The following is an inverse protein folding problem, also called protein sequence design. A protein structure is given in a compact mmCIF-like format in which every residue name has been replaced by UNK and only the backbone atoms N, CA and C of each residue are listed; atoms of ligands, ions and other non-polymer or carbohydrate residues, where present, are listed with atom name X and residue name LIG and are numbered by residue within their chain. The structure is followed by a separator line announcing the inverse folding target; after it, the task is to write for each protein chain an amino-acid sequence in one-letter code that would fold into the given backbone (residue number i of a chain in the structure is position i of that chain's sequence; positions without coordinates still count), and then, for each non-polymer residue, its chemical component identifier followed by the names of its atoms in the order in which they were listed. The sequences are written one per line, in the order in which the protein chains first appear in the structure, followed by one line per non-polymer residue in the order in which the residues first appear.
data_IF_092432370746
#
_entry.id   IF_092432370746
#
_cell.length_a   1.000
_cell.length_b   1.000
_cell.length_c   1.000
_cell.angle_alpha   90.00
_cell.angle_beta   90.00
_cell.angle_gamma   90.00
#
_symmetry.space_group_name_H-M   'P 1'
#
loop_
_entity.id
_entity.type
_entity.pdbx_description
1 polymer ?
#
# COMPACT_ATOMS: atom_id res chain seq x y z
N UNK A 1 14.14 -26.61 -2.93
CA UNK A 1 14.62 -25.77 -2.27
C UNK A 1 12.73 -25.17 -2.05
N UNK A 2 12.34 -24.75 -1.88
CA UNK A 2 10.53 -23.99 -1.99
C UNK A 2 11.20 -22.56 -1.89
N UNK A 3 11.32 -21.86 -3.25
CA UNK A 3 11.84 -20.20 -3.11
C UNK A 3 10.29 -19.51 -2.37
N UNK A 4 10.41 -18.71 -1.39
CA UNK A 4 9.61 -17.84 -0.84
C UNK A 4 9.72 -16.44 -1.71
N UNK A 5 8.72 -15.88 -2.47
CA UNK A 5 8.62 -15.15 -2.89
C UNK A 5 7.61 -14.30 -2.09
N UNK A 6 7.99 -13.43 -1.05
CA UNK A 6 7.08 -12.32 -0.41
C UNK A 6 7.40 -10.78 -1.28
N UNK A 7 6.14 -11.31 -2.06
CA UNK A 7 5.86 -9.64 -2.77
C UNK A 7 5.44 -8.99 -2.04
N UNK A 8 6.40 -7.26 -1.02
CA UNK A 8 5.58 -6.51 -0.13
C UNK A 8 4.69 -5.67 -1.51
N UNK A 9 3.57 -5.87 -0.72
CA UNK A 9 2.46 -4.80 -1.97
C UNK A 9 2.42 -3.49 -1.13
N UNK A 10 2.98 -2.43 -1.66
CA UNK A 10 3.49 -0.96 -1.26
C UNK A 10 2.03 -0.51 -1.06
N UNK A 11 1.67 -0.34 0.24
CA UNK A 11 0.00 0.40 0.72
C UNK A 11 -0.01 1.79 -0.42
N UNK A 12 -1.24 1.83 -0.75
CA UNK A 12 -1.36 3.25 -1.54
C UNK A 12 -2.51 3.97 -1.39
N UNK A 13 -2.28 5.74 -1.43
CA UNK A 13 -3.22 6.68 -0.44
C UNK A 13 -3.28 7.38 -1.60
N UNK A 14 -4.63 8.05 -1.53
CA UNK A 14 -5.00 9.06 -2.38
C UNK A 14 -5.23 10.13 -1.72
N UNK A 15 -4.69 11.83 -2.13
CA UNK A 15 -5.13 12.68 -1.32
C UNK A 15 -6.43 13.58 -1.74
N UNK A 16 -7.52 14.03 -1.10
CA UNK A 16 -8.66 14.23 -1.21
C UNK A 16 -8.55 15.54 -1.70
N UNK A 17 -7.00 16.35 -0.63
CA UNK A 17 -7.29 17.78 -1.34
C UNK A 17 -6.54 18.03 -2.76
N UNK A 18 -5.66 17.48 -3.49
CA UNK A 18 -4.79 17.62 -4.33
C UNK A 18 -5.33 16.37 -5.48
N UNK A 19 -5.93 15.46 -4.78
CA UNK A 19 -6.11 14.25 -5.60
C UNK A 19 -4.91 13.54 -6.49
N UNK A 20 -4.00 13.55 -5.50
CA UNK A 20 -2.44 13.00 -5.97
C UNK A 20 -2.68 11.38 -5.13
N UNK A 21 -2.50 10.02 -5.99
CA UNK A 21 -2.05 9.09 -5.30
C UNK A 21 -0.56 9.13 -5.57
N UNK A 22 0.21 8.30 -4.08
CA UNK A 22 1.52 8.33 -3.69
C UNK A 22 1.58 6.34 -2.59
N UNK A 23 2.92 6.27 -2.86
CA UNK A 23 2.84 5.34 -1.83
C UNK A 23 3.39 5.46 -0.49
N UNK A 24 2.48 4.94 0.75
CA UNK A 24 2.33 4.96 1.84
C UNK A 24 3.67 4.17 2.65
N UNK A 25 4.65 4.29 3.05
CA UNK A 25 6.02 3.44 3.00
C UNK A 25 5.84 3.81 4.66
N UNK A 26 5.52 4.51 5.70
CA UNK A 26 5.38 4.63 6.90
C UNK A 26 4.53 5.68 7.53
N UNK A 27 3.83 5.30 8.22
CA UNK A 27 3.39 6.40 9.19
C UNK A 27 3.23 7.94 8.03
N UNK A 28 2.53 8.21 6.98
CA UNK A 28 2.29 9.16 6.41
C UNK A 28 0.79 9.77 6.42
N UNK A 29 1.08 10.61 7.55
CA UNK A 29 -0.63 11.27 8.59
C UNK A 29 -0.75 12.60 6.84
N UNK A 30 -0.20 13.09 6.28
CA UNK A 30 0.37 14.14 5.43
C UNK A 30 0.92 13.78 3.87
N UNK A 31 -0.06 14.90 2.93
CA UNK A 31 0.41 14.04 1.37
C UNK A 31 1.49 15.22 1.29
N UNK A 32 2.54 14.47 0.41
CA UNK A 32 4.04 14.89 0.07
C UNK A 32 3.85 15.99 -0.93
N UNK A 33 2.49 16.14 -1.64
CA UNK A 33 2.90 16.76 -2.61
C UNK A 33 2.05 18.29 -2.36
N UNK A 34 0.82 18.37 -1.41
CA UNK A 34 0.12 19.52 -0.96
C UNK A 34 0.57 19.19 1.12
N UNK A 35 1.11 18.91 1.60
CA UNK A 35 1.06 19.16 3.14
C UNK A 35 0.04 18.71 3.67
N UNK A 36 -1.13 18.65 2.96
CA UNK A 36 -2.83 18.27 4.00
C UNK A 36 -2.96 16.79 4.30
N UNK A 37 -3.13 17.11 5.32
CA UNK A 37 -3.95 15.67 6.40
C UNK A 37 -4.81 14.98 5.85
N UNK A 38 -5.93 15.25 4.62
CA UNK A 38 -6.93 14.47 4.16
C UNK A 38 -6.46 13.91 3.11
N UNK A 39 -6.02 12.45 3.78
CA UNK A 39 -5.63 11.05 2.93
C UNK A 39 -6.50 9.83 3.00
N UNK A 40 -6.65 9.33 1.97
CA UNK A 40 -7.42 8.26 2.00
C UNK A 40 -6.69 7.38 1.51
N UNK A 41 -6.86 6.20 2.47
CA UNK A 41 -5.64 4.75 2.20
C UNK A 41 -6.74 3.85 1.09
N UNK A 42 -6.20 3.06 -0.15
CA UNK A 42 -6.96 3.02 -1.36
C UNK A 42 -6.53 1.52 -0.89
N UNK A 43 -5.56 1.00 -0.76
CA UNK A 43 -5.12 -0.46 -0.38
C UNK A 43 -3.66 -0.65 0.20
N UNK A 44 -3.84 -1.70 0.96
CA UNK A 44 -2.93 -2.37 1.91
C UNK A 44 -3.15 -3.49 2.91
N UNK A 45 -4.11 -4.15 3.24
CA UNK A 45 -4.60 -4.85 4.49
C UNK A 45 -5.12 -6.30 3.39
N UNK A 46 -4.29 -6.42 2.28
CA UNK A 46 -5.01 -7.82 1.80
C UNK A 46 -3.26 -8.95 1.68
N UNK A 47 -3.08 -9.50 2.91
CA UNK A 47 -2.29 -10.21 2.85
C UNK A 47 -3.17 -11.67 2.10
N UNK A 48 -2.77 -12.01 0.58
CA UNK A 48 -3.28 -12.95 0.15
C UNK A 48 -2.32 -14.02 0.38
N UNK A 49 -2.46 -15.00 1.33
CA UNK A 49 -2.09 -16.70 1.18
C UNK A 49 -2.27 -16.59 -0.39
N UNK A 50 -1.29 -16.99 -1.00
CA UNK A 50 -1.64 -17.73 -2.60
C UNK A 50 -1.28 -18.96 -1.88
N UNK A 51 -2.35 -19.87 -2.05
CA UNK A 51 -2.23 -21.14 -1.61
C UNK A 51 -1.58 -22.08 -2.72
N UNK A 52 -0.86 -22.57 -1.84
CA UNK A 52 0.37 -23.94 -2.97
C UNK A 52 -0.27 -25.00 -3.12
N UNK A 53 -0.39 -25.35 -4.52
CA UNK A 53 -0.83 -26.86 -4.70
C UNK A 53 0.59 -27.40 -3.75
N UNK A 54 0.09 -28.92 -3.47
CA UNK A 54 1.23 -29.81 -3.17
C UNK A 54 0.73 -30.97 -4.08
N UNK A 55 1.63 -31.20 -4.94
CA UNK A 55 1.55 -32.94 -5.74
C UNK A 55 2.79 -33.82 -4.92
#
# INVERSE_FOLDING_TARGET
GADLIMEMIPLKGICLDCDQAFEIEDYAFSCPHCNSPNIRTISGQDLSIVEMEVE
#
